data_IF_094591962118
#
_entry.id   IF_094591962118
#
_cell.length_a   1.000
_cell.length_b   1.000
_cell.length_c   1.000
_cell.angle_alpha   90.00
_cell.angle_beta   90.00
_cell.angle_gamma   90.00
#
_symmetry.space_group_name_H-M   'P 1'
#
loop_
_entity.id
_entity.type
_entity.pdbx_description
1 polymer ?
#
# COMPACT_ATOMS: atom_id res chain seq x y z
N UNK A 1 44.61 -14.72 19.66
CA UNK A 1 43.58 -13.64 19.23
C UNK A 1 44.43 -12.26 19.87
N UNK A 2 45.38 -11.74 19.34
CA UNK A 2 46.27 -11.07 20.21
C UNK A 2 45.90 -9.53 20.11
N UNK A 3 46.49 -8.68 21.09
CA UNK A 3 46.12 -7.40 21.78
C UNK A 3 46.26 -6.28 20.51
N UNK A 4 46.40 -6.58 19.63
CA UNK A 4 47.23 -5.97 18.59
C UNK A 4 46.26 -5.70 17.23
N UNK A 5 45.45 -6.34 17.31
CA UNK A 5 44.06 -6.76 16.42
C UNK A 5 43.14 -5.73 17.27
N UNK A 6 42.89 -5.36 18.10
CA UNK A 6 42.10 -4.48 19.03
C UNK A 6 43.01 -2.96 18.88
N UNK A 7 43.86 -2.79 18.81
CA UNK A 7 44.40 -1.49 18.81
C UNK A 7 44.16 -0.82 17.08
N UNK A 8 44.44 -1.51 16.17
CA UNK A 8 44.12 -1.38 14.93
C UNK A 8 42.36 -0.84 14.65
N UNK A 9 41.28 -1.27 15.17
CA UNK A 9 40.42 -1.21 15.16
C UNK A 9 39.76 0.59 15.52
N UNK A 10 40.66 1.02 16.72
CA UNK A 10 40.23 2.36 16.86
C UNK A 10 41.10 3.47 16.53
N UNK A 11 42.08 3.70 15.39
CA UNK A 11 43.18 4.29 14.58
C UNK A 11 41.81 4.41 13.53
N UNK A 12 40.70 3.55 13.16
CA UNK A 12 40.21 4.16 11.70
C UNK A 12 38.87 5.11 12.04
N UNK A 13 38.58 5.61 13.26
CA UNK A 13 37.53 6.24 13.20
C UNK A 13 37.71 7.56 12.79
N UNK A 14 37.04 8.23 11.49
CA UNK A 14 37.33 9.56 11.20
C UNK A 14 36.96 10.95 12.26
N UNK A 15 38.02 11.99 11.88
CA UNK A 15 37.96 12.72 13.01
C UNK A 15 36.66 13.67 12.97
N UNK A 16 36.16 13.99 14.12
CA UNK A 16 35.17 15.31 14.30
C UNK A 16 35.35 16.05 12.85
N UNK A 17 36.28 16.25 12.55
CA UNK A 17 36.35 17.57 11.38
C UNK A 17 36.22 17.01 10.00
N UNK A 18 36.17 15.47 9.76
CA UNK A 18 36.59 14.45 8.53
C UNK A 18 35.09 14.46 8.78
N UNK A 19 34.58 13.89 9.50
CA UNK A 19 32.74 13.00 9.90
C UNK A 19 32.00 14.53 9.41
N UNK A 20 32.33 15.83 10.01
CA UNK A 20 31.37 17.11 9.76
C UNK A 20 31.40 17.11 8.46
N UNK A 21 32.88 17.67 7.72
CA UNK A 21 32.90 17.44 6.52
C UNK A 21 32.08 16.62 5.75
N UNK A 22 31.77 15.13 5.76
CA UNK A 22 31.53 14.05 5.34
C UNK A 22 29.89 14.29 5.30
N UNK A 23 29.31 14.72 6.02
CA UNK A 23 27.91 15.19 6.41
C UNK A 23 27.39 16.68 5.91
N UNK A 24 28.17 17.57 5.44
CA UNK A 24 28.30 18.54 4.72
C UNK A 24 28.02 18.43 3.27
N UNK A 25 28.75 17.50 2.76
CA UNK A 25 28.87 16.71 1.64
C UNK A 25 27.69 15.90 0.96
N UNK A 26 27.23 14.74 2.01
CA UNK A 26 26.23 14.50 1.82
C UNK A 26 24.89 15.00 1.84
N UNK A 27 24.88 16.07 2.45
CA UNK A 27 23.76 16.95 2.58
C UNK A 27 23.14 17.83 1.54
N UNK A 28 24.41 18.49 0.69
CA UNK A 28 24.42 18.72 -0.94
C UNK A 28 24.09 18.04 -1.60
N UNK A 29 24.26 16.77 -1.87
CA UNK A 29 23.73 15.34 -2.78
C UNK A 29 22.32 15.48 -2.73
N UNK A 30 21.59 15.49 -1.73
CA UNK A 30 20.01 15.11 -1.17
C UNK A 30 19.20 16.67 -1.78
N UNK A 31 18.48 15.69 -2.66
CA UNK A 31 17.21 16.84 -3.45
C UNK A 31 15.92 16.89 -2.49
N UNK A 32 15.48 18.18 -2.45
CA UNK A 32 14.04 18.08 -1.95
C UNK A 32 13.32 17.45 -2.73
N UNK A 33 13.16 16.91 -3.90
CA UNK A 33 11.87 16.48 -4.93
C UNK A 33 11.91 14.82 -4.40
N UNK A 34 13.48 14.58 -3.94
CA UNK A 34 13.33 13.13 -3.31
C UNK A 34 12.75 12.87 -2.30
N UNK A 35 12.71 13.81 -0.92
CA UNK A 35 12.65 13.77 -0.15
C UNK A 35 11.35 13.81 0.00
N UNK A 36 10.37 14.34 -0.70
CA UNK A 36 8.81 14.53 -0.89
C UNK A 36 8.50 13.41 -1.31
N UNK A 37 9.08 12.83 -2.32
CA UNK A 37 8.85 11.68 -3.01
C UNK A 37 8.64 10.55 -1.70
N UNK A 38 9.96 10.65 -1.28
CA UNK A 38 10.02 9.19 -0.42
C UNK A 38 9.25 9.29 0.92
N UNK A 39 8.96 11.11 1.30
CA UNK A 39 7.86 10.99 2.18
C UNK A 39 6.70 10.79 1.94
N UNK A 40 5.64 10.92 0.67
CA UNK A 40 4.76 10.82 0.43
C UNK A 40 4.25 9.03 0.22
N UNK A 41 5.31 8.08 -0.25
CA UNK A 41 5.91 6.51 -0.01
C UNK A 41 5.52 6.28 1.78
N UNK A 42 6.35 7.14 1.95
CA UNK A 42 6.17 6.53 3.57
C UNK A 42 4.16 6.70 3.94
N UNK A 43 3.62 8.20 3.72
CA UNK A 43 2.48 8.25 4.33
C UNK A 43 1.80 7.29 3.99
N UNK A 44 1.35 7.33 2.12
CA UNK A 44 0.82 5.80 1.80
C UNK A 44 0.61 4.63 2.25
N UNK A 45 1.64 4.12 2.93
CA UNK A 45 2.19 2.48 3.12
C UNK A 45 1.97 2.83 5.16
N UNK A 46 1.89 4.16 5.20
CA UNK A 46 1.14 4.11 7.02
C UNK A 46 -0.44 4.07 6.93
N UNK A 47 -0.74 4.77 5.94
CA UNK A 47 -2.26 5.22 5.63
C UNK A 47 -2.68 3.70 5.25
N UNK A 48 -2.37 2.54 4.29
CA UNK A 48 -2.40 0.92 4.45
C UNK A 48 -2.33 0.51 5.87
N UNK A 49 -1.50 0.65 6.33
CA UNK A 49 -1.65 -0.04 7.53
C UNK A 49 -2.62 0.20 8.33
N UNK A 50 -3.03 1.76 8.88
CA UNK A 50 -3.66 2.38 9.56
C UNK A 50 -5.66 1.89 9.07
N UNK A 51 -5.69 1.60 7.89
CA UNK A 51 -6.37 0.77 7.27
C UNK A 51 -6.87 -0.75 7.41
N UNK A 52 -5.68 -1.07 7.77
CA UNK A 52 -5.96 -2.88 7.80
C UNK A 52 -5.48 -3.78 6.13
N UNK A 53 -5.09 -2.73 6.06
CA UNK A 53 -4.70 -3.34 4.30
C UNK A 53 -3.40 -3.73 4.07
N UNK A 54 -2.11 -3.87 4.64
CA UNK A 54 -0.96 -4.21 4.84
C UNK A 54 -0.69 -5.61 5.87
N UNK A 55 -1.80 -5.89 6.60
CA UNK A 55 -1.59 -7.65 7.77
C UNK A 55 -2.16 -8.51 6.68
N UNK A 56 -1.28 -9.82 7.01
CA UNK A 56 -2.01 -10.97 6.45
C UNK A 56 -3.13 -11.49 6.83
N UNK A 57 -3.65 -12.29 5.94
CA UNK A 57 -5.20 -12.80 6.30
C UNK A 57 -5.23 -13.43 7.65
N UNK A 58 -5.90 -13.55 8.76
CA UNK A 58 -5.95 -13.63 10.29
C UNK A 58 -5.00 -12.89 11.13
N UNK A 59 -3.96 -12.19 10.79
CA UNK A 59 -3.54 -10.66 11.97
C UNK A 59 -4.58 -9.89 12.67
N UNK A 60 -4.88 -10.11 13.68
CA UNK A 60 -5.32 -8.76 14.21
C UNK A 60 -4.80 -7.82 14.43
N UNK A 61 -5.18 -6.56 13.81
CA UNK A 61 -4.66 -5.30 14.07
C UNK A 61 -4.60 -4.66 15.29
N UNK A 62 -5.68 -4.99 16.11
CA UNK A 62 -5.84 -4.52 17.21
C UNK A 62 -5.59 -2.70 17.41
N UNK A 63 -5.47 -2.37 18.48
CA UNK A 63 -5.38 -0.54 18.13
C UNK A 63 -4.23 -0.44 17.52
N UNK A 64 -3.87 -0.89 16.16
CA UNK A 64 -2.97 -0.23 15.06
C UNK A 64 -3.80 -0.20 13.84
N UNK A 65 -5.46 -0.59 13.58
CA UNK A 65 -6.15 0.33 12.58
C UNK A 65 -6.76 1.95 13.69
N UNK A 66 -6.58 2.99 12.44
CA UNK A 66 -6.69 4.03 12.89
C UNK A 66 -7.45 4.89 11.59
N UNK A 67 -8.59 5.27 11.81
CA UNK A 67 -9.30 6.18 10.66
C UNK A 67 -8.87 7.66 10.50
N UNK A 68 -8.64 8.24 11.84
CA UNK A 68 -8.31 9.27 12.16
C UNK A 68 -7.00 9.60 11.30
N UNK A 69 -5.45 8.67 11.60
CA UNK A 69 -4.13 8.70 11.38
C UNK A 69 -4.24 8.28 9.63
N UNK A 70 -5.23 7.62 9.33
CA UNK A 70 -5.17 7.21 7.77
C UNK A 70 -5.79 8.37 6.85
N UNK A 71 -7.18 8.77 7.75
CA UNK A 71 -7.27 10.39 7.03
C UNK A 71 -6.34 11.35 6.81
N UNK A 72 -5.81 11.80 7.84
CA UNK A 72 -4.19 12.51 8.31
C UNK A 72 -3.41 12.49 6.72
N UNK A 73 -2.99 10.92 6.79
CA UNK A 73 -1.80 10.48 5.83
C UNK A 73 -2.15 10.57 4.28
N UNK A 74 -3.32 10.35 4.28
CA UNK A 74 -4.30 10.57 3.02
C UNK A 74 -4.00 12.12 2.25
N UNK A 75 -4.36 12.87 3.44
CA UNK A 75 -4.75 14.36 3.31
C UNK A 75 -3.15 14.77 2.79
N UNK A 76 -2.24 14.51 3.79
CA UNK A 76 -0.81 14.98 3.55
C UNK A 76 -0.12 14.35 2.28
N UNK A 77 -0.50 13.20 1.72
CA UNK A 77 -0.06 12.96 0.31
C UNK A 77 -0.74 13.60 -1.29
N UNK A 78 -1.70 14.26 -0.40
CA UNK A 78 -2.64 15.19 -1.44
C UNK A 78 -2.20 16.32 -1.37
N UNK A 79 -1.62 16.97 -0.58
CA UNK A 79 -0.61 17.87 -0.25
C UNK A 79 0.23 18.16 -0.61
N UNK A 80 0.93 16.77 -0.74
CA UNK A 80 2.73 16.85 -1.10
C UNK A 80 3.06 16.40 -2.92
N UNK A 81 1.72 15.68 -3.35
CA UNK A 81 1.85 15.77 -4.49
C UNK A 81 2.15 16.53 -5.37
N UNK A 82 1.34 17.85 -5.61
CA UNK A 82 1.58 18.80 -6.18
C UNK A 82 3.16 19.55 -6.27
N UNK A 83 3.54 19.32 -5.39
CA UNK A 83 5.12 19.63 -5.18
C UNK A 83 6.11 18.52 -5.78
N UNK A 84 5.85 17.19 -6.02
CA UNK A 84 6.84 16.42 -6.61
C UNK A 84 6.25 16.62 -8.41
N UNK A 85 7.80 16.01 -8.72
CA UNK A 85 7.55 15.83 -9.99
C UNK A 85 7.43 14.89 -10.98
N UNK A 86 6.47 15.13 -11.71
CA UNK A 86 5.19 14.43 -12.50
C UNK A 86 5.52 13.26 -12.79
N UNK A 87 7.16 12.97 -12.95
CA UNK A 87 7.23 11.66 -13.79
C UNK A 87 7.17 10.49 -13.11
N UNK A 88 7.64 10.85 -11.48
CA UNK A 88 7.51 9.91 -10.68
C UNK A 88 6.43 9.30 -10.00
N UNK A 89 5.62 10.67 -9.74
CA UNK A 89 3.72 10.24 -9.04
C UNK A 89 3.14 9.29 -9.49
N UNK A 90 3.26 8.74 -10.45
CA UNK A 90 1.94 7.93 -11.34
C UNK A 90 1.60 7.20 -10.19
N UNK A 91 2.66 5.59 -9.70
CA UNK A 91 2.26 4.88 -8.68
C UNK A 91 1.46 5.46 -7.47
N UNK A 92 2.27 6.61 -6.78
CA UNK A 92 1.45 6.96 -5.89
C UNK A 92 0.21 7.73 -6.02
N UNK A 93 0.26 8.40 -7.01
CA UNK A 93 -1.33 8.70 -7.60
C UNK A 93 -2.60 7.15 -7.23
N UNK A 94 -2.01 6.17 -8.07
CA UNK A 94 -2.73 5.00 -8.22
C UNK A 94 -2.44 4.82 -6.80
N UNK A 95 -2.25 4.91 -5.71
CA UNK A 95 -2.01 4.01 -4.61
C UNK A 95 -2.83 4.99 -3.60
N UNK A 96 -2.72 6.30 -3.60
CA UNK A 96 -3.66 7.47 -3.18
C UNK A 96 -5.45 7.17 -3.74
N UNK A 97 -5.43 6.45 -4.63
CA UNK A 97 -6.67 6.52 -4.86
C UNK A 97 -7.25 5.10 -4.79
N UNK A 98 -6.52 4.09 -4.92
CA UNK A 98 -6.74 3.08 -3.60
C UNK A 98 -7.00 3.39 -2.56
N UNK A 99 -6.30 3.80 -1.16
CA UNK A 99 -6.70 4.54 -0.37
C UNK A 99 -7.57 4.94 0.05
N UNK A 100 -8.47 5.87 -0.78
CA UNK A 100 -9.67 7.01 -0.65
C UNK A 100 -10.65 5.90 -0.76
N UNK A 101 -10.31 4.69 -1.49
CA UNK A 101 -11.81 3.87 -1.67
C UNK A 101 -11.70 2.74 -0.55
N UNK A 102 -10.65 2.67 -0.27
CA UNK A 102 -10.57 1.54 1.06
C UNK A 102 -11.10 2.53 2.29
N UNK A 103 -10.94 3.57 2.50
CA UNK A 103 -11.07 4.98 3.34
C UNK A 103 -12.57 5.01 3.27
N UNK A 104 -13.05 5.36 2.30
CA UNK A 104 -14.70 5.17 2.47
C UNK A 104 -15.71 4.67 3.08
N UNK A 105 -14.78 2.83 2.06
CA UNK A 105 -16.22 1.56 2.63
C UNK A 105 -15.52 1.53 4.50
N UNK A 106 -14.42 1.60 4.55
CA UNK A 106 -14.82 1.62 6.10
C UNK A 106 -15.03 2.81 6.59
N UNK A 107 -15.00 4.24 6.44
CA UNK A 107 -15.85 5.30 7.09
C UNK A 107 -17.43 5.20 6.80
N UNK A 108 -18.04 4.34 5.78
CA UNK A 108 -19.30 4.39 5.56
C UNK A 108 -19.93 3.19 6.02
N UNK A 109 -19.22 2.42 6.82
CA UNK A 109 -20.12 1.35 7.78
C UNK A 109 -19.92 1.95 8.89
N UNK A 110 -19.64 3.14 10.04
CA UNK A 110 -19.94 3.92 11.30
C UNK A 110 -21.32 5.01 10.53
N UNK A 111 -22.46 4.09 9.78
CA UNK A 111 -23.59 4.44 9.42
C UNK A 111 -23.97 5.57 10.80
N UNK A 112 -24.45 6.79 10.41
CA UNK A 112 -25.18 7.73 11.89
C UNK A 112 -26.09 7.34 12.74
N UNK A 113 -26.04 7.64 14.04
CA UNK A 113 -26.92 7.88 14.82
C UNK A 113 -27.74 8.46 14.26
N UNK A 114 -28.72 7.85 13.96
CA UNK A 114 -29.70 9.24 13.59
C UNK A 114 -30.37 10.27 14.51
N UNK A 115 -30.07 11.14 15.12
CA UNK A 115 -30.87 12.00 15.42
C UNK A 115 -31.37 12.83 14.41
N UNK A 116 -32.87 12.10 14.46
CA UNK A 116 -34.02 12.89 13.79
C UNK A 116 -34.13 13.80 13.98
N UNK A 117 -33.42 15.30 13.36
CA UNK A 117 -33.82 16.22 13.56
C UNK A 117 -34.74 17.05 12.03
N UNK A 118 -36.52 17.26 12.69
CA UNK A 118 -37.34 17.55 11.98
C UNK A 118 -37.31 18.65 11.27
N UNK A 119 -37.63 18.18 9.85
CA UNK A 119 -38.06 19.53 8.86
C UNK A 119 -38.80 18.82 7.67
N UNK A 120 -39.85 19.95 6.96
CA UNK A 120 -41.07 19.26 6.47
C UNK A 120 -41.31 19.07 5.16
N UNK A 121 -41.62 18.21 4.89
CA UNK A 121 -42.23 17.91 3.00
C UNK A 121 -42.79 19.16 2.49
N UNK A 122 -42.26 19.48 1.55
CA UNK A 122 -43.38 20.31 0.14
C UNK A 122 -43.18 20.01 -1.40
N UNK A 123 -43.73 19.28 -1.74
CA UNK A 123 -44.43 19.47 -2.41
C UNK A 123 -45.73 20.20 -3.06
N UNK A 124 -46.24 20.40 -4.05
CA UNK A 124 -46.17 19.74 -5.33
C UNK A 124 -46.25 20.85 -6.75
N UNK A 125 -46.04 19.72 -8.02
CA UNK A 125 -46.36 19.85 -9.23
C UNK A 125 -45.97 20.87 -9.70
N UNK A 126 -46.04 20.76 -11.30
CA UNK A 126 -46.27 20.00 -12.48
C UNK A 126 -45.05 20.43 -13.99
N UNK A 127 -45.12 19.37 -14.66
CA UNK A 127 -44.95 19.61 -15.99
C UNK A 127 -43.90 18.59 -17.04
N UNK A 128 -45.11 17.66 -17.51
CA UNK A 128 -45.18 16.98 -18.72
C UNK A 128 -43.78 16.64 -19.41
N UNK A 129 -44.39 15.48 -19.58
CA UNK A 129 -43.97 14.67 -20.97
C UNK A 129 -42.56 14.36 -21.70
N UNK A 130 -42.42 13.14 -21.37
CA UNK A 130 -41.29 12.42 -22.39
C UNK A 130 -40.65 10.94 -22.01
N UNK A 131 -41.88 10.59 -22.40
CA UNK A 131 -42.19 8.55 -22.50
C UNK A 131 -41.50 8.07 -23.91
N UNK A 132 -40.39 7.33 -23.59
CA UNK A 132 -39.78 6.25 -25.03
C UNK A 132 -38.31 6.44 -25.38
N UNK A 133 -37.71 5.48 -25.19
CA UNK A 133 -37.74 4.11 -25.05
C UNK A 133 -36.78 3.31 -24.81
N UNK A 134 -36.94 2.69 -23.75
CA UNK A 134 -36.18 1.46 -23.59
C UNK A 134 -35.99 0.38 -24.17
N UNK A 135 -35.39 -0.06 -25.20
CA UNK A 135 -35.06 -1.32 -25.66
C UNK A 135 -33.72 -2.08 -25.17
N UNK A 136 -34.52 -3.09 -24.45
CA UNK A 136 -33.48 -4.19 -24.04
C UNK A 136 -32.92 -5.02 -25.00
N UNK A 137 -32.48 -5.52 -25.88
CA UNK A 137 -31.66 -5.92 -26.80
C UNK A 137 -30.97 -7.10 -25.83
N UNK A 138 -31.86 -8.19 -25.22
CA UNK A 138 -31.94 -9.46 -24.91
C UNK A 138 -31.27 -10.61 -25.96
N UNK A 139 -30.05 -10.65 -26.36
CA UNK A 139 -29.72 -11.73 -27.15
C UNK A 139 -29.21 -12.77 -26.76
N UNK A 140 -29.72 -14.14 -25.93
CA UNK A 140 -29.29 -15.53 -25.26
C UNK A 140 -29.32 -16.29 -26.45
N UNK A 141 -28.44 -16.83 -25.49
CA UNK A 141 -28.15 -18.24 -26.23
C UNK A 141 -26.57 -18.11 -26.67
N UNK A 142 -25.55 -19.11 -26.33
CA UNK A 142 -25.31 -19.91 -25.75
C UNK A 142 -23.91 -20.19 -25.14
N UNK A 143 -24.03 -21.35 -23.80
CA UNK A 143 -22.24 -21.18 -23.75
C UNK A 143 -21.55 -22.27 -24.52
N UNK A 144 -20.08 -21.56 -25.06
CA UNK A 144 -19.01 -22.03 -24.94
C UNK A 144 -18.65 -23.36 -24.00
N UNK A 145 -18.97 -24.63 -24.11
CA UNK A 145 -17.53 -25.45 -23.09
C UNK A 145 -16.20 -25.44 -23.31
N UNK A 146 -15.67 -25.51 -22.07
CA UNK A 146 -14.64 -26.18 -21.81
C UNK A 146 -13.50 -26.14 -22.77
N UNK A 147 -12.75 -25.56 -22.63
CA UNK A 147 -11.02 -25.88 -22.98
C UNK A 147 -10.18 -26.25 -21.58
N UNK A 148 -10.23 -26.82 -20.67
CA UNK A 148 -9.27 -26.86 -19.42
C UNK A 148 -8.02 -26.81 -20.68
N UNK A 149 -7.30 -25.66 -20.40
CA UNK A 149 -5.38 -25.77 -20.48
C UNK A 149 -5.08 -26.12 -19.63
N UNK A 150 -5.28 -27.23 -19.88
CA UNK A 150 -4.13 -28.26 -18.74
C UNK A 150 -2.60 -27.48 -18.80
N UNK A 151 -2.58 -26.70 -17.95
CA UNK A 151 -0.90 -26.06 -17.74
C UNK A 151 0.23 -27.43 -17.46
N UNK A 152 1.20 -27.64 -18.26
CA UNK A 152 2.02 -28.55 -17.94
C UNK A 152 2.28 -28.35 -16.66
N UNK A 153 2.67 -29.29 -15.64
CA UNK A 153 2.86 -29.20 -14.52
C UNK A 153 4.54 -29.34 -14.56
N UNK A 154 5.61 -28.35 -14.00
CA UNK A 154 6.83 -28.62 -14.27
C UNK A 154 6.95 -30.20 -13.19
N UNK A 155 7.34 -31.30 -14.15
CA UNK A 155 7.58 -32.43 -13.29
C UNK A 155 8.57 -32.32 -12.27
N UNK A 156 7.85 -32.69 -11.17
CA UNK A 156 8.84 -33.32 -9.75
C UNK A 156 9.65 -34.41 -10.08
N UNK A 157 10.87 -34.00 -10.92
CA UNK A 157 11.78 -35.10 -11.05
C UNK A 157 12.41 -34.99 -9.46
N UNK A 158 12.72 -36.25 -8.45
CA UNK A 158 13.03 -37.08 -7.68
C UNK A 158 14.80 -37.38 -8.52
N UNK A 159 15.34 -36.14 -7.92
CA UNK A 159 16.76 -36.88 -7.97
C UNK A 159 16.79 -37.86 -6.30
N UNK A 160 16.54 -38.40 -6.20
CA UNK A 160 17.35 -39.39 -5.24
C UNK A 160 18.84 -39.49 -5.48
N UNK A 161 19.18 -39.05 -4.70
CA UNK A 161 20.88 -38.79 -4.45
C UNK A 161 21.18 -39.50 -2.98
N UNK A 162 20.59 -40.92 -3.00
CA UNK A 162 21.66 -41.42 -2.04
C UNK A 162 23.02 -41.05 -1.17
N UNK A 163 22.34 -41.04 -0.36
CA UNK A 163 23.25 -41.04 1.14
C UNK A 163 23.40 -42.61 1.76
N UNK A 164 24.14 -43.31 1.22
CA UNK A 164 23.90 -44.65 2.48
C UNK A 164 24.75 -44.16 3.69
N UNK A 165 24.85 -44.35 4.74
CA UNK A 165 25.49 -45.52 5.78
C UNK A 165 26.58 -44.25 6.33
N UNK A 166 26.32 -44.10 7.46
CA UNK A 166 27.25 -44.59 8.52
C UNK A 166 26.82 -44.46 9.92
N UNK A 167 26.77 -45.97 10.98
CA UNK A 167 26.34 -46.46 11.91
C UNK A 167 26.95 -45.38 13.39
N UNK A 168 26.28 -45.16 14.10
CA UNK A 168 26.46 -44.84 15.53
C UNK A 168 27.95 -45.40 16.39
N UNK A 169 28.86 -45.17 16.30
CA UNK A 169 29.70 -45.87 17.83
C UNK A 169 29.29 -45.48 19.09
N UNK A 170 29.40 -46.35 19.91
CA UNK A 170 29.49 -46.43 20.78
C UNK A 170 30.39 -45.84 21.54
#
# INVERSE_FOLDING_TARGET
MSSDEQQQAQQEQPSEEELRAALEEQMKRIRVDDVLLQTAVTLVNLAGRRLGLATQPGEDLGDERDLAQAQQAIDGVRALLPLCPDEQTGPIKDALSQLQMAYARESGDEGPTAGAGDAPAQGPADGAAGQQQQQPLRFRREPSHVERETQPQPECKGEEESNATHPRHR
#
